data_IF_138687971168
#
_entry.id   IF_138687971168
#
_cell.length_a   1.000
_cell.length_b   1.000
_cell.length_c   1.000
_cell.angle_alpha   90.00
_cell.angle_beta   90.00
_cell.angle_gamma   90.00
#
_symmetry.space_group_name_H-M   'P 1'
#
loop_
_entity.id
_entity.type
_entity.pdbx_description
1 polymer ?
#
# COMPACT_ATOMS: atom_id res chain seq x y z
N UNK A 1 -19.03 -9.53 -16.48
CA UNK A 1 -17.43 -8.03 -16.35
C UNK A 1 -16.36 -8.96 -15.18
N UNK A 2 -15.20 -8.49 -16.59
CA UNK A 2 -14.30 -8.78 -15.90
C UNK A 2 -13.15 -7.68 -15.61
N UNK A 3 -13.35 -6.69 -14.38
CA UNK A 3 -12.94 -5.48 -14.28
C UNK A 3 -12.36 -5.82 -12.36
N UNK A 4 -11.20 -4.88 -12.45
CA UNK A 4 -10.89 -4.42 -11.24
C UNK A 4 -10.00 -3.20 -10.72
N UNK A 5 -9.99 -3.01 -9.39
CA UNK A 5 -9.10 -1.77 -9.55
C UNK A 5 -8.36 -1.63 -8.18
N UNK A 6 -7.16 -1.27 -8.56
CA UNK A 6 -5.97 -1.33 -8.15
C UNK A 6 -5.53 0.15 -7.23
N UNK A 7 -5.10 0.46 -6.23
CA UNK A 7 -4.20 1.55 -5.58
C UNK A 7 -3.28 1.60 -6.64
N UNK A 8 -3.23 3.10 -7.37
CA UNK A 8 -1.91 3.55 -8.06
C UNK A 8 -1.30 4.29 -7.26
N UNK A 9 0.22 4.19 -6.66
CA UNK A 9 0.61 5.81 -6.13
C UNK A 9 1.94 6.50 -7.07
N UNK A 10 1.72 7.49 -6.48
CA UNK A 10 3.04 8.23 -7.29
C UNK A 10 3.67 8.43 -6.28
N UNK A 11 5.12 8.42 -6.56
CA UNK A 11 5.87 8.80 -5.21
C UNK A 11 7.20 9.43 -6.58
N UNK A 12 8.01 10.19 -5.09
CA UNK A 12 8.65 11.19 -5.66
C UNK A 12 10.04 10.34 -6.42
N UNK A 13 9.99 8.90 -5.15
CA UNK A 13 11.11 8.04 -5.31
C UNK A 13 10.19 6.59 -5.33
N UNK A 14 9.93 6.01 -6.34
CA UNK A 14 9.32 5.08 -6.13
C UNK A 14 9.83 3.66 -5.10
N UNK A 15 11.16 3.70 -5.92
CA UNK A 15 12.21 2.49 -5.78
C UNK A 15 12.48 2.23 -3.98
N UNK A 16 12.78 3.77 -2.89
CA UNK A 16 12.74 3.79 -1.98
C UNK A 16 11.54 3.75 -1.50
N UNK A 17 10.31 3.79 -2.39
CA UNK A 17 8.97 3.92 -1.45
C UNK A 17 8.73 1.88 -1.27
N UNK A 18 9.25 1.18 -2.36
CA UNK A 18 9.20 -0.02 -2.63
C UNK A 18 9.84 -0.81 -1.38
N UNK A 19 10.42 0.00 -0.77
CA UNK A 19 11.56 -0.56 0.12
C UNK A 19 11.41 -0.42 0.93
N UNK A 20 10.53 0.38 1.22
CA UNK A 20 9.87 0.93 3.05
C UNK A 20 8.68 -0.06 2.83
N UNK A 21 7.64 -0.19 1.53
CA UNK A 21 6.70 -1.20 2.11
C UNK A 21 6.75 -2.28 2.37
N UNK A 22 8.46 -3.11 1.76
CA UNK A 22 9.04 -4.65 1.90
C UNK A 22 9.22 -4.18 3.52
N UNK A 23 10.03 -3.40 3.77
CA UNK A 23 10.34 -3.25 5.37
C UNK A 23 9.19 -3.46 6.60
N UNK A 24 8.47 -2.46 6.36
CA UNK A 24 7.45 -2.16 7.32
C UNK A 24 5.86 -2.56 6.98
N UNK A 25 5.69 -2.84 6.11
CA UNK A 25 4.41 -3.51 5.78
C UNK A 25 4.38 -4.97 5.38
N UNK A 26 5.47 -5.59 5.00
CA UNK A 26 5.63 -7.11 4.79
C UNK A 26 5.50 -7.35 3.44
N UNK A 27 5.78 -6.26 2.48
CA UNK A 27 5.39 -6.26 1.10
C UNK A 27 6.32 -7.16 0.36
N UNK A 28 5.56 -7.89 -0.27
CA UNK A 28 6.22 -8.89 -1.44
C UNK A 28 5.47 -9.08 -2.57
N UNK A 29 6.43 -9.91 -3.59
CA UNK A 29 5.63 -10.44 -5.27
C UNK A 29 5.92 -8.40 -5.65
N UNK A 30 7.00 -8.61 -5.27
CA UNK A 30 7.48 -6.62 -5.86
C UNK A 30 7.87 -7.43 -7.52
N UNK A 31 7.74 -6.30 -8.76
CA UNK A 31 8.43 -6.35 -9.65
C UNK A 31 8.35 -4.95 -10.13
N UNK A 32 9.44 -4.43 -10.70
CA UNK A 32 9.75 -2.74 -11.22
C UNK A 32 10.55 -2.64 -12.28
N UNK A 33 9.95 -1.45 -12.99
CA UNK A 33 10.37 -1.41 -14.45
C UNK A 33 10.73 0.19 -14.29
N UNK A 34 12.04 -0.40 -14.86
CA UNK A 34 12.95 1.33 -14.75
C UNK A 34 12.41 1.94 -16.78
N UNK A 35 12.60 3.27 -16.94
CA UNK A 35 12.49 3.62 -17.97
C UNK A 35 13.84 2.86 -18.83
N UNK A 36 13.94 3.15 -20.34
CA UNK A 36 14.53 2.70 -20.77
C UNK A 36 15.47 3.90 -21.69
N UNK A 37 16.43 3.97 -22.49
CA UNK A 37 17.00 4.96 -22.94
C UNK A 37 16.02 6.30 -24.28
N UNK A 38 15.02 5.14 -24.68
CA UNK A 38 14.43 5.73 -25.44
C UNK A 38 12.87 6.32 -24.92
N UNK A 39 12.75 5.82 -23.71
CA UNK A 39 11.94 6.41 -22.70
C UNK A 39 12.44 7.97 -21.98
N UNK A 40 13.99 7.88 -21.65
CA UNK A 40 13.92 8.72 -20.89
C UNK A 40 14.41 9.95 -21.76
N UNK A 41 14.16 10.60 -23.15
CA UNK A 41 13.73 11.43 -23.88
C UNK A 41 12.26 11.79 -24.16
N UNK A 42 11.48 11.03 -24.21
CA UNK A 42 10.23 10.94 -24.11
C UNK A 42 9.36 11.57 -22.40
N UNK A 43 10.60 11.82 -21.48
CA UNK A 43 9.81 12.21 -20.29
C UNK A 43 10.87 13.07 -19.92
N UNK A 44 11.71 13.20 -20.98
CA UNK A 44 12.68 14.95 -20.55
C UNK A 44 13.55 14.22 -19.68
N UNK A 45 14.15 13.11 -19.20
CA UNK A 45 15.17 12.64 -18.24
C UNK A 45 16.39 13.28 -18.40
N UNK A 46 16.86 14.24 -17.53
CA UNK A 46 18.50 14.75 -17.95
C UNK A 46 19.24 13.79 -18.20
N UNK A 47 20.18 14.02 -18.78
CA UNK A 47 21.62 13.19 -18.77
C UNK A 47 22.69 12.87 -17.91
N UNK A 48 23.07 12.32 -17.33
CA UNK A 48 23.57 11.47 -16.22
C UNK A 48 22.85 10.90 -16.00
N UNK A 49 21.72 10.95 -15.56
CA UNK A 49 20.25 10.28 -14.63
C UNK A 49 20.60 8.65 -14.44
N UNK A 50 21.14 8.29 -13.38
CA UNK A 50 20.85 6.76 -13.77
C UNK A 50 19.48 6.14 -13.83
N UNK A 51 18.98 5.71 -15.17
CA UNK A 51 17.66 5.05 -15.44
C UNK A 51 17.62 4.06 -14.73
N UNK A 52 18.30 3.12 -14.09
CA UNK A 52 17.77 2.16 -12.77
C UNK A 52 16.83 2.65 -11.83
N UNK A 53 17.47 3.68 -11.69
CA UNK A 53 16.86 4.24 -10.11
C UNK A 53 15.34 5.25 -10.76
N UNK A 54 14.84 4.83 -11.75
CA UNK A 54 13.59 5.39 -12.03
C UNK A 54 12.93 4.33 -12.14
N UNK A 55 11.62 4.36 -11.85
CA UNK A 55 10.57 3.32 -12.02
C UNK A 55 9.62 4.00 -12.70
N UNK A 56 9.52 3.97 -13.98
CA UNK A 56 8.25 3.37 -14.93
C UNK A 56 6.65 3.17 -14.26
N UNK A 57 7.11 1.72 -14.20
CA UNK A 57 5.62 1.14 -13.18
C UNK A 57 6.13 0.12 -12.71
N UNK A 58 5.57 -0.02 -11.42
CA UNK A 58 6.04 -1.38 -10.25
C UNK A 58 4.96 -1.97 -9.89
N UNK A 59 4.82 -2.57 -8.85
CA UNK A 59 3.71 -3.29 -8.15
C UNK A 59 4.34 -4.36 -6.87
N UNK A 60 3.35 -4.20 -5.94
CA UNK A 60 3.97 -5.50 -4.59
C UNK A 60 2.09 -5.62 -4.00
N UNK A 61 2.56 -6.59 -3.39
CA UNK A 61 1.33 -7.30 -2.50
C UNK A 61 1.92 -6.95 -1.19
N UNK A 62 0.72 -6.40 -0.53
CA UNK A 62 0.34 -6.78 1.07
C UNK A 62 -1.19 -7.04 1.40
N UNK A 63 -0.79 -7.67 2.32
CA UNK A 63 -1.79 -9.30 2.64
C UNK A 63 -2.33 -8.96 1.45
N UNK A 64 -1.68 -10.09 0.71
CA UNK A 64 -2.04 -10.87 -0.94
C UNK A 64 -3.39 -9.80 -1.71
N UNK A 65 -3.08 -8.48 -1.46
CA UNK A 65 -3.45 -7.27 -2.61
C UNK A 65 -2.70 -6.59 -3.27
N UNK A 66 -3.00 -6.34 -4.05
CA UNK A 66 -2.02 -6.21 -4.86
C UNK A 66 -1.86 -4.00 -4.93
N UNK A 67 -0.96 -3.35 -5.02
CA UNK A 67 -0.33 -1.95 -5.11
C UNK A 67 0.22 -1.59 -6.10
N UNK A 68 0.01 -0.71 -7.21
CA UNK A 68 1.14 -0.21 -7.91
C UNK A 68 1.49 0.53 -7.63
N UNK A 69 2.58 0.87 -8.45
CA UNK A 69 3.21 2.12 -8.36
C UNK A 69 4.06 2.92 -9.37
N UNK A 70 4.90 4.23 -9.65
CA UNK A 70 5.39 4.69 -10.24
C UNK A 70 6.32 5.74 -9.90
N UNK A 71 7.13 6.88 -10.37
CA UNK A 71 7.50 7.64 -10.07
C UNK A 71 6.88 9.15 -10.34
N UNK A 72 6.71 9.62 -9.99
CA UNK A 72 5.80 11.00 -10.34
C UNK A 72 6.23 12.10 -10.79
N UNK A 73 6.81 11.44 -12.63
CA UNK A 73 7.47 11.96 -13.48
C UNK A 73 6.65 13.77 -14.09
N UNK A 74 5.55 13.44 -13.63
CA UNK A 74 4.77 14.80 -14.66
C UNK A 74 3.45 15.29 -13.59
N UNK A 75 3.49 14.28 -12.21
CA UNK A 75 1.85 14.92 -11.32
C UNK A 75 2.28 15.03 -10.00
N UNK A 76 1.52 15.12 -9.25
CA UNK A 76 1.79 15.84 -7.99
C UNK A 76 1.57 14.26 -6.62
N UNK A 77 2.91 14.46 -6.21
CA UNK A 77 2.97 13.20 -5.09
C UNK A 77 2.64 13.77 -3.75
N UNK A 78 1.76 15.00 -3.77
CA UNK A 78 1.70 15.16 -2.57
C UNK A 78 0.11 14.62 -1.90
N UNK A 79 0.77 13.98 -0.42
CA UNK A 79 -1.25 13.25 0.00
C UNK A 79 -1.98 14.03 -0.35
N UNK A 80 -3.33 12.69 -0.21
CA UNK A 80 -4.47 13.92 -0.21
C UNK A 80 -5.57 13.34 0.83
N UNK A 81 -6.33 13.61 1.87
CA UNK A 81 -6.50 13.36 3.04
C UNK A 81 -8.29 12.36 2.74
N UNK A 82 -8.14 13.09 1.04
CA UNK A 82 -10.01 12.44 0.74
C UNK A 82 -10.27 11.08 0.79
N UNK A 83 -9.00 10.88 0.07
CA UNK A 83 -8.60 8.66 0.07
C UNK A 83 -8.06 7.91 0.94
N UNK A 84 -8.81 7.10 1.57
CA UNK A 84 -8.09 6.12 2.51
C UNK A 84 -8.49 4.64 1.56
N UNK A 85 -7.61 4.00 1.79
CA UNK A 85 -7.37 2.31 1.68
C UNK A 85 -8.01 1.81 2.78
N UNK A 86 -8.78 0.66 2.36
CA UNK A 86 -9.46 -0.01 3.79
C UNK A 86 -8.46 -1.33 3.20
N UNK A 87 -8.08 -1.91 4.32
CA UNK A 87 -7.64 -3.82 4.17
C UNK A 87 -8.50 -4.37 5.06
N UNK A 88 -9.72 -4.70 3.95
CA UNK A 88 -10.50 -5.77 4.70
C UNK A 88 -10.05 -7.35 4.60
N UNK A 89 -9.98 -7.96 6.05
CA UNK A 89 -9.81 -9.11 6.15
C UNK A 89 -10.80 -10.25 7.11
N UNK A 90 -10.84 -11.39 6.06
CA UNK A 90 -12.14 -11.98 7.04
C UNK A 90 -11.21 -12.94 8.07
N UNK A 91 -11.89 -12.60 9.67
CA UNK A 91 -11.45 -13.02 10.51
C UNK A 91 -12.04 -14.73 11.09
N UNK A 92 -12.99 -15.29 9.92
CA UNK A 92 -12.99 -16.74 9.72
C UNK A 92 -12.10 -17.60 8.90
N UNK A 93 -11.28 -17.31 7.92
CA UNK A 93 -9.74 -18.21 8.28
C UNK A 93 -8.86 -17.14 8.86
N UNK A 94 -8.25 -18.61 10.02
CA UNK A 94 -7.44 -18.37 10.77
C UNK A 94 -5.80 -17.64 10.64
N UNK A 95 -5.49 -18.34 9.35
CA UNK A 95 -4.59 -17.79 8.59
C UNK A 95 -4.40 -16.19 8.39
N UNK A 96 -5.60 -15.87 7.70
CA UNK A 96 -5.66 -14.31 7.75
C UNK A 96 -6.02 -13.27 9.08
N UNK A 97 -6.58 -13.61 10.13
CA UNK A 97 -6.37 -13.05 11.27
C UNK A 97 -5.59 -12.96 11.84
N UNK A 98 -4.94 -14.75 11.68
CA UNK A 98 -3.33 -13.77 12.17
C UNK A 98 -2.09 -12.86 11.66
N UNK A 99 -2.61 -13.37 10.20
CA UNK A 99 -1.60 -12.42 9.28
C UNK A 99 -1.97 -10.59 9.66
N UNK A 100 -3.28 -10.51 9.78
CA UNK A 100 -3.59 -9.33 10.33
C UNK A 100 -3.36 -8.38 11.53
N UNK A 101 -3.32 -9.43 12.50
CA UNK A 101 -2.49 -9.30 13.87
C UNK A 101 -1.55 -8.83 14.00
N UNK A 102 -0.56 -9.60 13.09
CA UNK A 102 1.12 -9.60 13.18
C UNK A 102 1.13 -8.33 12.70
N UNK A 103 0.49 -8.17 11.48
CA UNK A 103 0.42 -6.69 10.36
C UNK A 103 0.45 -5.78 11.43
N UNK A 104 -0.51 -5.39 12.34
CA UNK A 104 -0.90 -4.31 12.87
C UNK A 104 0.49 -4.09 13.76
N UNK A 105 0.99 -5.43 14.63
CA UNK A 105 2.11 -5.57 15.44
C UNK A 105 3.31 -4.59 15.13
N UNK A 106 3.73 -5.10 14.03
CA UNK A 106 4.79 -4.52 13.17
C UNK A 106 4.35 -3.26 12.68
N UNK A 107 3.75 -2.66 12.41
CA UNK A 107 3.14 -1.11 11.97
C UNK A 107 3.20 -0.57 13.42
N UNK A 108 2.95 -1.17 14.78
CA UNK A 108 2.93 0.16 15.84
C UNK A 108 4.66 -0.21 16.37
N UNK A 109 5.43 -0.87 16.01
CA UNK A 109 6.90 -0.76 16.30
C UNK A 109 7.73 0.20 15.43
N UNK A 110 6.60 0.18 14.43
CA UNK A 110 7.76 1.05 13.48
C UNK A 110 7.93 2.71 13.52
N UNK A 111 8.72 3.50 13.63
CA UNK A 111 9.12 4.76 14.00
C UNK A 111 8.29 5.64 12.68
N UNK A 112 8.15 5.20 11.49
CA UNK A 112 7.64 5.56 10.55
C UNK A 112 6.41 5.05 9.81
N UNK A 113 5.32 4.67 11.01
CA UNK A 113 3.96 5.06 10.44
C UNK A 113 3.01 5.55 11.98
N UNK A 114 2.22 6.14 11.54
CA UNK A 114 1.35 6.96 12.98
C UNK A 114 0.13 6.32 12.55
N UNK A 115 0.06 5.57 14.01
CA UNK A 115 -1.69 4.91 14.44
C UNK A 115 -2.20 6.21 14.59
N UNK A 116 -3.52 6.04 13.94
CA UNK A 116 -4.61 7.17 14.17
C UNK A 116 -5.56 6.40 14.89
N UNK A 117 -6.14 5.14 15.01
CA UNK A 117 -6.61 4.46 15.34
C UNK A 117 -6.74 3.36 15.78
N UNK A 118 -6.15 2.43 17.24
CA UNK A 118 -5.66 1.30 17.33
C UNK A 118 -6.42 0.52 16.80
N UNK A 119 -5.88 -1.04 16.69
CA UNK A 119 -6.63 -1.93 16.18
C UNK A 119 -7.24 -2.60 17.00
N UNK A 120 -8.94 -2.24 17.38
CA UNK A 120 -9.84 -2.70 18.70
C UNK A 120 -11.19 -3.23 18.07
N UNK A 121 -11.00 -4.10 18.81
CA UNK A 121 -12.87 -4.81 18.52
C UNK A 121 -13.79 -3.45 19.04
N UNK A 122 -14.88 -3.42 17.31
CA UNK A 122 -15.64 -2.04 17.79
C UNK A 122 -17.33 -2.86 17.92
N UNK A 123 -17.97 -1.75 18.57
CA UNK A 123 -19.46 -1.98 18.99
C UNK A 123 -20.05 -3.17 17.41
N UNK A 124 -19.47 -3.12 16.41
CA UNK A 124 -20.51 -3.61 15.38
C UNK A 124 -19.95 -5.57 15.20
N UNK A 125 -18.90 -5.69 15.92
CA UNK A 125 -18.47 -6.90 15.97
C UNK A 125 -17.42 -7.25 15.12
N UNK A 126 -16.23 -6.50 14.52
CA UNK A 126 -14.92 -6.31 13.92
C UNK A 126 -13.83 -5.65 15.26
N UNK A 127 -12.91 -5.76 14.13
CA UNK A 127 -11.53 -5.24 15.03
C UNK A 127 -11.43 -4.05 13.48
N UNK A 128 -11.24 -3.00 13.86
CA UNK A 128 -10.93 -1.48 13.44
C UNK A 128 -9.58 -0.81 13.86
N UNK A 129 -8.95 -0.38 12.93
CA UNK A 129 -7.77 -0.06 13.24
C UNK A 129 -7.44 1.47 12.06
N UNK A 130 -6.90 2.12 12.57
CA UNK A 130 -6.26 3.67 11.16
C UNK A 130 -4.84 3.95 11.53
N UNK A 131 -3.96 3.84 10.58
CA UNK A 131 -3.28 4.24 10.35
C UNK A 131 -2.10 5.02 9.29
N UNK A 132 -1.30 6.08 9.00
CA UNK A 132 -0.56 6.75 7.87
C UNK A 132 0.56 6.64 7.97
N UNK A 133 0.74 6.50 6.41
CA UNK A 133 2.24 5.82 6.10
C UNK A 133 3.39 6.86 6.19
N UNK A 134 4.61 6.61 5.99
CA UNK A 134 5.29 7.73 5.65
C UNK A 134 5.40 8.53 4.55
N UNK A 135 4.31 8.20 3.60
CA UNK A 135 4.27 8.76 2.47
C UNK A 135 2.90 9.99 2.71
N UNK A 136 2.50 9.41 4.13
CA UNK A 136 0.97 10.64 3.95
C UNK A 136 -0.30 9.82 3.39
N UNK A 137 -0.27 8.91 2.91
CA UNK A 137 -1.39 7.74 2.65
C UNK A 137 -1.63 7.17 3.88
N UNK A 138 -3.34 7.21 3.83
CA UNK A 138 -3.85 6.82 5.16
C UNK A 138 -4.49 5.44 4.59
N UNK A 139 -4.48 4.49 5.47
CA UNK A 139 -5.00 3.60 5.50
C UNK A 139 -6.18 2.59 6.87
N UNK A 140 -6.55 2.41 6.93
CA UNK A 140 -7.57 1.49 7.96
C UNK A 140 -7.43 -0.48 7.31
N UNK A 141 -7.02 -0.89 8.75
CA UNK A 141 -7.39 -2.29 9.06
C UNK A 141 -8.40 -2.95 9.72
N UNK A 142 -9.15 -3.53 8.91
CA UNK A 142 -10.37 -4.19 9.29
C UNK A 142 -10.43 -5.64 9.18
N UNK A 143 -10.79 -6.29 10.39
CA UNK A 143 -11.13 -7.60 10.27
C UNK A 143 -12.48 -8.01 10.87
N UNK A 144 -13.10 -9.39 10.27
CA UNK A 144 -14.58 -9.63 10.39
C UNK A 144 -14.88 -10.73 10.12
N UNK A 145 -15.94 -11.12 10.64
CA UNK A 145 -16.25 -12.85 9.79
C UNK A 145 -17.19 -12.34 8.62
N UNK A 146 -16.71 -12.85 7.88
CA UNK A 146 -17.40 -12.49 6.43
C UNK A 146 -18.91 -13.27 6.45
N UNK A 147 -19.05 -14.15 6.51
CA UNK A 147 -20.13 -15.33 6.61
C UNK A 147 -21.55 -14.24 7.16
N UNK A 148 -21.14 -13.45 8.16
CA UNK A 148 -21.59 -12.79 9.16
C UNK A 148 -22.00 -11.08 8.66
N UNK A 149 -21.51 -10.76 7.69
CA UNK A 149 -21.49 -9.08 7.54
C UNK A 149 -22.15 -9.05 6.30
N UNK A 150 -23.21 -8.22 6.45
CA UNK A 150 -24.16 -7.29 5.74
C UNK A 150 -23.24 -6.81 4.27
N UNK A 151 -22.19 -6.44 4.48
CA UNK A 151 -21.18 -5.91 3.46
C UNK A 151 -20.55 -6.51 2.67
N UNK A 152 -20.86 -8.30 2.98
CA UNK A 152 -20.64 -8.80 2.18
C UNK A 152 -21.30 -9.91 1.50
N UNK A 153 -22.36 -9.04 1.42
CA UNK A 153 -23.46 -9.85 0.65
C UNK A 153 -23.32 -10.25 -0.95
#
# INVERSE_FOLDING_TARGET
MQSQIYPYFAFKNAKSAIEYYQEVFGATEVYRLSPKPEQAKEFDIPEGVNLDDLTMHAGFTILGMKVECADAFTGNSEPSGQVSLLLDINSEDPESAKAADDFYEKLEKSDDVEITMPFEEQFWGGKMGGFTDKYGINWMLHTSPWSKSVDHS
#
